data_IF_344442658652
#
_entry.id   IF_344442658652
#
_cell.length_a   1.000
_cell.length_b   1.000
_cell.length_c   1.000
_cell.angle_alpha   90.00
_cell.angle_beta   90.00
_cell.angle_gamma   90.00
#
_symmetry.space_group_name_H-M   'P 1'
#
loop_
_entity.id
_entity.type
_entity.pdbx_description
1 polymer ?
#
# COMPACT_ATOMS: atom_id res chain seq x y z
N UNK A 1 -16.54 -2.18 15.79
CA UNK A 1 -17.22 -0.89 15.28
C UNK A 1 -16.86 0.35 15.05
N UNK A 2 -15.63 0.96 16.48
CA UNK A 2 -15.09 2.13 17.03
C UNK A 2 -14.49 2.45 15.06
N UNK A 3 -13.90 1.59 14.23
CA UNK A 3 -13.58 1.93 12.89
C UNK A 3 -14.25 2.52 11.97
N UNK A 4 -15.55 2.09 11.92
CA UNK A 4 -16.44 2.16 11.06
C UNK A 4 -16.82 3.34 11.11
N UNK A 5 -17.28 3.81 12.55
CA UNK A 5 -17.96 4.98 12.75
C UNK A 5 -16.98 6.23 12.94
N UNK A 6 -15.55 5.85 13.03
CA UNK A 6 -14.60 6.51 13.11
C UNK A 6 -14.36 7.16 11.57
N UNK A 7 -14.77 6.38 10.39
CA UNK A 7 -14.68 6.35 8.87
C UNK A 7 -15.77 7.22 8.36
N UNK A 8 -17.27 7.09 9.46
CA UNK A 8 -18.48 8.09 8.76
C UNK A 8 -18.07 9.10 8.82
N UNK A 9 -17.84 9.39 10.45
CA UNK A 9 -17.23 11.28 10.77
C UNK A 9 -16.52 11.85 9.82
N UNK A 10 -15.52 10.83 9.32
CA UNK A 10 -14.72 11.54 8.32
C UNK A 10 -14.91 11.89 6.64
N UNK A 11 -16.25 11.35 6.45
CA UNK A 11 -16.82 11.34 5.35
C UNK A 11 -16.35 10.38 4.28
N UNK A 12 -16.17 8.89 5.19
CA UNK A 12 -15.21 7.71 4.41
C UNK A 12 -16.41 6.46 4.69
N UNK A 13 -17.37 6.07 4.27
CA UNK A 13 -17.87 4.98 3.99
C UNK A 13 -17.38 3.76 4.20
N UNK A 14 -17.74 2.92 5.28
CA UNK A 14 -16.85 1.74 5.04
C UNK A 14 -17.62 0.07 4.99
N UNK A 15 -17.43 -0.73 4.21
CA UNK A 15 -18.13 -1.79 4.53
C UNK A 15 -17.33 -2.84 5.46
N UNK A 16 -18.19 -3.36 5.96
CA UNK A 16 -17.28 -5.01 6.64
C UNK A 16 -17.55 -6.37 5.93
N UNK A 17 -16.68 -6.82 5.38
CA UNK A 17 -16.93 -8.29 4.37
C UNK A 17 -16.07 -9.38 5.12
N UNK A 18 -17.20 -10.50 4.33
CA UNK A 18 -16.68 -11.69 5.15
C UNK A 18 -16.07 -12.31 3.82
N UNK A 19 -14.66 -12.01 3.60
CA UNK A 19 -14.22 -12.84 2.16
C UNK A 19 -13.04 -13.54 2.07
N UNK A 20 -12.94 -14.07 1.21
CA UNK A 20 -11.47 -15.12 1.28
C UNK A 20 -10.20 -13.97 1.01
N UNK A 21 -9.23 -14.58 1.32
CA UNK A 21 -8.00 -13.78 1.19
C UNK A 21 -7.81 -13.23 -0.12
N UNK A 22 -7.55 -14.68 -0.67
CA UNK A 22 -7.19 -14.78 -2.77
C UNK A 22 -8.16 -13.74 -3.16
N UNK A 23 -10.39 -13.53 -2.83
CA UNK A 23 -11.24 -12.62 -3.41
C UNK A 23 -10.76 -10.98 -2.92
N UNK A 24 -9.86 -11.03 -1.47
CA UNK A 24 -9.68 -9.57 -1.29
C UNK A 24 -8.77 -9.18 -2.17
N UNK A 25 -7.97 -9.90 -2.41
CA UNK A 25 -6.46 -9.94 -3.51
C UNK A 25 -6.94 -9.54 -4.72
N UNK A 26 -7.28 -10.64 -5.15
CA UNK A 26 -7.96 -10.32 -7.06
C UNK A 26 -9.16 -9.33 -7.15
N UNK A 27 -10.40 -9.19 -6.36
CA UNK A 27 -11.37 -8.77 -6.95
C UNK A 27 -11.82 -7.51 -6.26
N UNK A 28 -11.22 -7.41 -4.80
CA UNK A 28 -11.13 -5.92 -4.54
C UNK A 28 -10.23 -4.98 -4.60
N UNK A 29 -10.08 -3.79 -5.72
CA UNK A 29 -9.40 -3.02 -5.64
C UNK A 29 -9.13 -2.25 -4.47
N UNK A 30 -7.90 -1.50 -4.72
CA UNK A 30 -7.50 -0.44 -3.11
C UNK A 30 -6.70 -0.91 -2.12
N UNK A 31 -6.80 -0.02 -1.26
CA UNK A 31 -6.55 -0.59 0.20
C UNK A 31 -7.53 -0.69 1.08
N UNK A 32 -7.47 -1.87 1.93
CA UNK A 32 -8.63 -2.49 2.83
C UNK A 32 -7.80 -2.64 3.96
N UNK A 33 -8.78 -2.88 5.43
CA UNK A 33 -7.98 -3.03 6.53
C UNK A 33 -8.80 -4.41 6.98
N UNK A 34 -7.82 -5.13 6.77
CA UNK A 34 -7.71 -6.76 7.12
C UNK A 34 -7.41 -7.00 9.03
N UNK A 35 -8.35 -7.94 9.36
CA UNK A 35 -8.21 -8.50 11.21
C UNK A 35 -7.65 -9.62 10.56
N UNK A 36 -6.47 -9.80 11.50
CA UNK A 36 -5.31 -10.83 11.63
C UNK A 36 -5.61 -11.15 13.28
N UNK A 37 -5.52 -12.94 13.34
CA UNK A 37 -5.59 -13.23 14.66
C UNK A 37 -4.99 -13.84 15.59
N UNK A 38 -4.72 -14.22 16.45
CA UNK A 38 -3.50 -14.15 17.16
C UNK A 38 -2.41 -13.42 17.20
N UNK A 39 -1.51 -12.13 17.38
CA UNK A 39 -3.25 -11.90 18.58
C UNK A 39 -3.68 -11.08 17.16
N UNK A 40 -5.12 -10.57 18.24
CA UNK A 40 -6.54 -10.25 17.16
C UNK A 40 -5.25 -8.51 17.21
N UNK A 41 -5.38 -8.28 16.09
CA UNK A 41 -5.19 -6.97 15.10
C UNK A 41 -5.56 -6.53 14.12
N UNK A 42 -5.66 -5.42 13.92
CA UNK A 42 -5.85 -4.75 12.35
C UNK A 42 -5.24 -4.18 11.73
N UNK A 43 -4.63 -4.05 10.88
CA UNK A 43 -3.59 -3.42 9.69
C UNK A 43 -4.13 -3.47 8.43
N UNK A 44 -3.64 -1.80 8.04
CA UNK A 44 -4.42 -2.05 6.60
C UNK A 44 -3.41 -2.84 5.45
N UNK A 45 -3.95 -3.44 4.28
CA UNK A 45 -3.32 -4.39 3.76
C UNK A 45 -3.57 -2.80 2.61
N UNK A 46 -2.22 -2.33 1.90
CA UNK A 46 -2.20 -1.07 0.97
C UNK A 46 -2.55 -1.78 -0.69
N UNK A 47 -1.56 -2.69 -0.44
CA UNK A 47 -1.25 -3.84 -1.97
C UNK A 47 -0.75 -5.17 -1.91
N UNK A 48 -1.29 -5.76 -2.67
CA UNK A 48 -1.10 -7.50 -2.91
C UNK A 48 -0.88 -7.70 -3.61
N UNK A 49 0.34 -8.99 -3.70
CA UNK A 49 -0.12 -9.91 -4.99
C UNK A 49 0.29 -11.42 -4.58
N UNK A 50 0.46 -12.37 -5.73
CA UNK A 50 0.40 -13.67 -5.50
C UNK A 50 1.32 -13.97 -4.30
N UNK A 51 2.56 -13.75 -4.45
CA UNK A 51 3.63 -13.82 -3.97
C UNK A 51 3.89 -12.81 -1.76
N UNK A 52 3.18 -11.91 -2.35
CA UNK A 52 3.71 -10.89 -0.91
C UNK A 52 2.18 -9.88 -1.15
N UNK A 53 2.37 -9.06 0.31
CA UNK A 53 1.40 -8.39 0.63
C UNK A 53 2.30 -6.88 1.63
N UNK A 54 1.88 -5.78 0.86
CA UNK A 54 2.20 -4.93 1.39
C UNK A 54 1.31 -3.79 2.53
N UNK A 55 1.86 -3.83 3.78
CA UNK A 55 1.07 -3.45 4.81
C UNK A 55 1.46 -2.66 5.55
N UNK A 56 -0.02 -1.65 6.61
CA UNK A 56 0.58 -0.23 7.01
C UNK A 56 0.26 -0.87 8.42
N UNK A 57 1.32 -1.20 9.51
CA UNK A 57 0.87 -1.28 10.69
C UNK A 57 2.16 -0.37 11.64
N UNK A 58 1.12 -0.02 12.41
CA UNK A 58 1.48 1.13 13.47
C UNK A 58 2.36 2.45 12.29
N UNK A 59 2.17 2.89 11.80
CA UNK A 59 2.37 3.94 10.92
C UNK A 59 3.89 3.82 9.89
N UNK A 60 4.18 2.15 10.11
CA UNK A 60 5.25 1.63 9.36
C UNK A 60 4.60 1.00 7.92
N UNK A 61 5.13 1.17 6.79
CA UNK A 61 4.74 0.09 5.73
C UNK A 61 5.86 -0.74 5.88
N UNK A 62 5.37 -1.96 5.37
CA UNK A 62 6.14 -3.31 5.84
C UNK A 62 5.63 -4.38 4.62
N UNK A 63 6.51 -4.95 3.78
CA UNK A 63 6.18 -6.16 3.07
C UNK A 63 6.73 -7.59 3.52
N UNK A 64 5.53 -8.29 3.53
CA UNK A 64 5.84 -9.29 3.51
C UNK A 64 5.20 -10.96 3.00
N UNK A 65 6.06 -12.05 3.15
CA UNK A 65 5.32 -13.01 2.35
C UNK A 65 3.70 -13.26 2.43
N UNK A 66 3.16 -13.42 1.21
CA UNK A 66 1.62 -13.61 1.50
C UNK A 66 1.27 -14.48 2.24
N UNK A 67 1.40 -15.78 2.75
CA UNK A 67 1.77 -16.83 3.74
C UNK A 67 1.28 -16.49 4.48
N UNK A 68 2.37 -16.01 5.35
CA UNK A 68 2.48 -15.19 6.61
C UNK A 68 1.11 -14.74 7.03
N UNK A 69 0.57 -13.54 5.72
CA UNK A 69 -0.83 -13.20 6.68
C UNK A 69 -1.64 -13.87 6.13
N UNK A 70 -2.10 -14.41 5.43
CA UNK A 70 -2.90 -14.87 5.02
C UNK A 70 -3.29 -16.22 6.30
N UNK A 71 -2.15 -17.09 6.44
CA UNK A 71 -2.06 -17.70 7.98
C UNK A 71 -3.33 -17.30 9.39
N UNK A 72 -2.72 -15.93 8.76
CA UNK A 72 -3.59 -15.25 10.61
C UNK A 72 -4.53 -14.56 9.92
N UNK A 73 -5.13 -14.44 8.40
CA UNK A 73 -6.24 -13.54 8.18
C UNK A 73 -7.46 -14.51 8.95
N UNK A 74 -8.59 -13.15 9.50
CA UNK A 74 -9.82 -13.70 9.99
C UNK A 74 -10.78 -14.07 9.32
N UNK A 75 -10.72 -13.89 7.56
CA UNK A 75 -11.82 -13.73 6.85
C UNK A 75 -12.58 -12.54 6.90
N UNK A 76 -11.96 -11.52 8.14
CA UNK A 76 -13.05 -10.59 7.94
C UNK A 76 -12.41 -9.15 7.59
N UNK A 77 -12.47 -8.37 6.51
CA UNK A 77 -12.24 -7.14 6.17
C UNK A 77 -12.91 -5.89 6.63
N UNK A 78 -12.46 -4.54 6.28
CA UNK A 78 -13.61 -3.06 6.17
C UNK A 78 -12.51 -2.60 4.57
N UNK A 79 -13.75 -2.85 3.57
CA UNK A 79 -13.35 -2.08 2.21
C UNK A 79 -13.95 -0.41 2.21
N UNK A 80 -13.21 0.24 1.83
CA UNK A 80 -14.25 1.68 0.97
C UNK A 80 -15.37 1.29 0.50
N UNK A 81 -16.42 1.70 0.55
CA UNK A 81 -17.65 1.85 -0.03
C UNK A 81 -17.35 3.11 -1.25
N UNK A 82 -16.44 2.57 -2.22
CA UNK A 82 -16.16 3.32 -3.29
C UNK A 82 -17.31 3.09 -4.49
N UNK A 83 -18.59 3.84 -4.88
CA UNK A 83 -19.42 3.66 -5.96
C UNK A 83 -18.05 4.09 -6.75
N UNK A 84 -17.70 3.64 -7.67
CA UNK A 84 -16.82 3.92 -8.91
C UNK A 84 -17.22 5.23 -9.29
N UNK A 85 -16.17 6.28 -9.10
CA UNK A 85 -16.26 7.59 -9.24
C UNK A 85 -16.58 8.51 -10.28
N UNK A 86 -16.52 7.05 -11.78
CA UNK A 86 -16.21 7.71 -12.70
C UNK A 86 -15.01 8.06 -13.41
N UNK A 87 -13.88 7.20 -14.16
CA UNK A 87 -13.00 7.76 -15.33
C UNK A 87 -12.29 9.00 -14.96
N UNK A 88 -11.54 8.81 -13.60
CA UNK A 88 -10.70 9.71 -13.08
C UNK A 88 -9.01 9.11 -13.74
N UNK A 89 -7.84 9.91 -14.71
CA UNK A 89 -6.57 9.01 -14.68
C UNK A 89 -6.22 7.79 -13.59
N UNK A 90 -6.32 6.85 -13.99
CA UNK A 90 -5.81 5.66 -13.09
C UNK A 90 -3.99 5.16 -13.04
N UNK A 91 -3.44 5.69 -12.30
CA UNK A 91 -2.52 4.72 -11.97
C UNK A 91 -2.24 3.65 -11.89
N UNK A 92 -1.96 2.55 -12.76
CA UNK A 92 -1.60 1.28 -13.09
C UNK A 92 0.23 0.93 -12.64
N UNK A 93 0.58 -0.02 -12.16
CA UNK A 93 1.72 -0.32 -11.59
C UNK A 93 2.24 -1.94 -11.73
N UNK A 94 2.94 -2.48 -12.65
CA UNK A 94 3.09 -3.84 -13.36
C UNK A 94 3.91 -3.82 -12.57
N UNK A 95 4.71 -3.59 -11.47
CA UNK A 95 5.93 -4.25 -10.32
C UNK A 95 5.65 -2.79 -9.89
N UNK A 96 6.10 -3.28 -8.39
CA UNK A 96 6.23 -2.28 -7.23
C UNK A 96 7.22 -2.58 -6.22
N UNK A 97 7.70 -3.75 -6.45
CA UNK A 97 9.35 -4.56 -5.53
C UNK A 97 10.01 -5.00 -6.81
N UNK A 98 11.32 -4.76 -6.14
CA UNK A 98 12.46 -5.88 -7.00
C UNK A 98 13.58 -5.68 -6.17
N UNK A 99 13.87 -7.01 -6.26
CA UNK A 99 14.97 -7.87 -5.49
C UNK A 99 16.06 -7.54 -6.20
N UNK A 100 17.07 -6.72 -5.84
CA UNK A 100 18.16 -6.75 -6.26
C UNK A 100 19.03 -7.60 -6.01
N UNK A 101 19.03 -8.71 -4.97
CA UNK A 101 19.41 -9.65 -4.99
C UNK A 101 21.18 -9.57 -4.19
N UNK A 102 22.07 -10.65 -4.30
CA UNK A 102 23.49 -10.14 -3.90
C UNK A 102 23.99 -8.87 -5.20
N UNK A 103 23.80 -7.84 -4.15
CA UNK A 103 25.16 -6.89 -5.17
C UNK A 103 26.41 -6.78 -4.90
N UNK A 104 27.97 -6.86 -5.62
CA UNK A 104 29.06 -7.01 -5.20
C UNK A 104 29.36 -5.41 -4.67
N UNK A 105 30.54 -5.53 -4.16
CA UNK A 105 31.47 -4.03 -3.73
C UNK A 105 31.84 -3.42 -4.95
N UNK A 106 31.03 -1.86 -5.35
CA UNK A 106 31.52 -1.44 -6.13
C UNK A 106 30.48 -1.49 -7.49
N UNK A 107 29.65 -2.58 -7.76
CA UNK A 107 28.66 -2.56 -8.65
C UNK A 107 27.46 -1.72 -8.58
N UNK A 108 27.07 -0.88 -9.52
CA UNK A 108 26.04 -0.08 -9.72
C UNK A 108 24.47 -0.92 -10.17
N UNK A 109 23.73 -0.90 -9.30
CA UNK A 109 22.60 -1.75 -9.48
C UNK A 109 21.64 -0.30 -10.23
N UNK A 110 20.42 -0.96 -11.05
CA UNK A 110 19.07 0.01 -11.59
C UNK A 110 18.46 -0.75 -11.81
N UNK A 111 17.29 -0.35 -11.58
CA UNK A 111 15.70 -0.91 -11.77
C UNK A 111 14.62 -0.12 -11.66
N UNK A 112 14.09 0.04 -13.04
CA UNK A 112 12.95 1.21 -13.42
C UNK A 112 11.51 0.32 -13.47
N UNK A 113 10.31 1.24 -12.53
CA UNK A 113 9.65 0.29 -12.49
C UNK A 113 8.40 1.20 -12.84
N UNK A 114 7.57 0.12 -14.33
CA UNK A 114 6.74 0.63 -15.07
C UNK A 114 5.52 0.77 -14.98
N UNK A 115 5.18 2.05 -14.96
CA UNK A 115 3.68 2.99 -14.64
C UNK A 115 2.81 2.88 -15.63
N UNK A 116 1.53 2.88 -16.11
CA UNK A 116 0.69 2.86 -16.90
C UNK A 116 -0.87 3.59 -16.39
N UNK A 117 -1.24 4.70 -17.26
CA UNK A 117 -2.63 5.42 -16.91
C UNK A 117 -3.12 4.14 -17.63
N UNK A 118 -4.74 3.46 -17.13
CA UNK A 118 -5.29 2.98 -17.38
C UNK A 118 -6.99 3.88 -16.87
N UNK A 119 -6.98 4.71 -16.43
CA UNK A 119 -7.95 5.78 -16.63
C UNK A 119 -7.98 6.09 -18.33
N UNK A 120 -9.36 6.96 -18.59
CA UNK A 120 -9.64 7.51 -19.59
C UNK A 120 -8.69 9.01 -20.07
N UNK A 121 -8.87 10.16 -18.37
CA UNK A 121 -8.59 10.85 -19.02
C UNK A 121 -6.87 10.81 -18.90
N UNK A 122 -6.32 12.03 -19.10
CA UNK A 122 -5.40 12.39 -19.61
C UNK A 122 -4.27 12.20 -17.75
N UNK A 123 -3.21 11.30 -17.50
CA UNK A 123 -2.21 11.42 -16.43
C UNK A 123 -1.10 12.86 -16.54
N UNK A 124 -1.36 13.65 -15.82
CA UNK A 124 -0.36 15.20 -15.44
C UNK A 124 0.87 14.18 -14.12
N UNK A 125 1.96 14.12 -14.84
CA UNK A 125 2.74 14.12 -13.96
C UNK A 125 3.46 15.21 -13.55
N UNK A 126 3.98 16.08 -12.24
CA UNK A 126 4.84 16.47 -11.83
C UNK A 126 5.95 16.26 -11.12
N UNK A 127 7.20 16.45 -11.28
CA UNK A 127 8.30 16.49 -10.85
C UNK A 127 8.50 17.71 -9.24
N UNK A 128 8.07 16.96 -8.25
CA UNK A 128 8.13 17.64 -7.02
C UNK A 128 10.11 17.62 -6.52
N UNK A 129 10.36 18.99 -7.12
CA UNK A 129 11.58 19.02 -6.41
C UNK A 129 11.81 18.60 -4.88
N UNK A 130 12.50 17.74 -4.92
CA UNK A 130 13.38 16.97 -3.71
C UNK A 130 13.97 18.35 -2.96
N UNK A 131 13.54 18.80 -1.89
CA UNK A 131 14.09 19.45 -0.51
C UNK A 131 14.07 18.54 0.30
N UNK A 132 15.84 18.00 -0.07
CA UNK A 132 16.37 17.33 0.69
C UNK A 132 17.21 18.10 1.82
N UNK A 133 16.72 18.88 3.06
CA UNK A 133 17.52 19.42 3.81
C UNK A 133 18.26 18.48 4.42
N UNK A 134 20.09 19.68 4.09
CA UNK A 134 20.94 18.91 4.66
C UNK A 134 20.65 19.48 6.07
N UNK A 135 21.47 18.59 7.15
CA UNK A 135 21.35 19.12 8.60
C UNK A 135 22.70 20.15 8.59
N UNK A 136 22.58 21.04 9.67
CA UNK A 136 22.99 22.36 9.05
C UNK A 136 24.52 22.15 9.29
N UNK A 137 25.78 22.91 8.69
CA UNK A 137 27.00 22.74 8.94
C UNK A 137 27.32 23.56 9.72
N UNK A 138 27.07 23.00 11.52
CA UNK A 138 27.77 23.72 12.24
C UNK A 138 29.48 23.88 12.38
N UNK A 139 29.94 24.63 11.48
CA UNK A 139 31.40 25.73 11.55
C UNK A 139 31.48 26.23 12.90
N UNK A 140 31.49 26.15 13.90
CA UNK A 140 32.61 26.74 14.73
C UNK A 140 34.04 26.31 15.38
N UNK A 141 34.99 26.29 14.69
CA UNK A 141 36.40 26.28 15.03
C UNK A 141 37.23 27.41 14.97
N UNK A 142 37.69 28.25 15.43
CA UNK A 142 38.69 29.37 15.35
C UNK A 142 38.04 30.66 16.13
#
# INVERSE_FOLDING_TARGET
>A
LEIKEAGEGLGIELLGVEAAFDELVSEVPGPKIIHLKDPAHFLVMARASPEWVQLLDGGRVVVMPREKIEERYSGHALILDQEDDGGGPRLEFLEFHYSFGIAGVGQKVEHAFKVTNAGEPDLAITLQAKGCGAPPSDTSFG
#
